data_IF_707197457335
#
_entry.id   IF_707197457335
#
_cell.length_a   1.000
_cell.length_b   1.000
_cell.length_c   1.000
_cell.angle_alpha   90.00
_cell.angle_beta   90.00
_cell.angle_gamma   90.00
#
_symmetry.space_group_name_H-M   'P 1'
#
loop_
_entity.id
_entity.type
_entity.pdbx_description
1 polymer ?
#
# COMPACT_ATOMS: atom_id res chain seq x y z
N UNK A 1 -44.54 5.91 -8.06
CA UNK A 1 -43.34 6.70 -6.94
C UNK A 1 -43.05 6.21 -6.10
N UNK A 2 -41.03 5.97 -5.75
CA UNK A 2 -40.67 5.31 -5.05
C UNK A 2 -40.78 4.27 -4.70
N UNK A 3 -39.45 2.98 -4.99
CA UNK A 3 -38.70 3.52 -4.40
C UNK A 3 -37.07 2.94 -5.03
N UNK A 4 -35.88 4.36 -5.58
CA UNK A 4 -34.99 4.24 -5.60
C UNK A 4 -33.71 4.08 -4.73
N UNK A 5 -33.70 2.66 -4.52
CA UNK A 5 -33.48 1.92 -3.17
C UNK A 5 -32.54 1.43 -4.69
N UNK A 6 -31.37 2.30 -5.08
CA UNK A 6 -30.14 1.66 -5.72
C UNK A 6 -28.98 1.05 -5.14
N UNK A 7 -28.93 -0.03 -5.32
CA UNK A 7 -27.69 -0.88 -5.65
C UNK A 7 -26.88 -0.33 -5.05
N UNK A 8 -26.76 0.33 -3.36
CA UNK A 8 -25.01 0.65 -2.94
C UNK A 8 -24.47 -0.71 -2.42
N UNK A 9 -24.69 -1.74 -2.89
CA UNK A 9 -23.51 -2.98 -3.02
C UNK A 9 -22.33 -2.54 -4.21
N UNK A 10 -21.87 -1.53 -3.32
CA UNK A 10 -20.85 -0.92 -4.33
C UNK A 10 -19.88 -1.67 -3.57
N UNK A 11 -19.07 -2.67 -4.23
CA UNK A 11 -18.70 -3.47 -4.28
C UNK A 11 -17.20 -3.57 -3.39
N UNK A 12 -18.01 -3.75 -1.92
CA UNK A 12 -17.15 -3.66 -0.41
C UNK A 12 -15.91 -4.90 -0.44
N UNK A 13 -16.42 -5.87 -1.60
CA UNK A 13 -15.88 -7.63 -1.47
C UNK A 13 -14.45 -7.19 -2.69
N UNK A 14 -14.45 -6.12 -3.49
CA UNK A 14 -13.57 -5.71 -4.59
C UNK A 14 -12.42 -4.77 -3.64
N UNK A 15 -13.31 -4.05 -2.73
CA UNK A 15 -12.07 -3.12 -1.84
C UNK A 15 -11.28 -3.95 -0.48
N UNK A 16 -12.04 -5.09 -0.18
CA UNK A 16 -11.49 -5.91 0.50
C UNK A 16 -10.47 -6.47 -0.38
N UNK A 17 -10.70 -6.80 -1.17
CA UNK A 17 -9.25 -7.74 -2.23
C UNK A 17 -8.65 -6.66 -2.34
N UNK A 18 -8.41 -5.37 -3.19
CA UNK A 18 -7.94 -4.70 -3.34
C UNK A 18 -7.03 -4.46 -2.11
N UNK A 19 -7.37 -4.53 -0.78
CA UNK A 19 -6.89 -3.96 0.50
C UNK A 19 -5.86 -5.39 0.67
N UNK A 20 -6.20 -6.74 0.21
CA UNK A 20 -5.50 -7.62 0.77
C UNK A 20 -4.25 -7.45 -0.01
N UNK A 21 -4.52 -7.41 -1.42
CA UNK A 21 -4.00 -7.18 -2.76
C UNK A 21 -2.22 -6.43 -2.51
N UNK A 22 -3.17 -5.08 -2.20
CA UNK A 22 -1.73 -3.55 -1.85
C UNK A 22 -0.80 -4.30 -0.78
N UNK A 23 -1.35 -4.87 0.45
CA UNK A 23 -0.80 -5.23 1.57
C UNK A 23 0.15 -6.11 1.01
N UNK A 24 0.26 -7.28 0.36
CA UNK A 24 0.86 -7.98 -0.22
C UNK A 24 2.02 -7.92 -0.70
N UNK A 25 1.30 -6.76 -1.62
CA UNK A 25 2.24 -6.16 -2.50
C UNK A 25 3.68 -5.12 -1.67
N UNK A 26 2.74 -4.69 -0.79
CA UNK A 26 3.47 -3.71 0.39
C UNK A 26 5.13 -4.82 0.65
N UNK A 27 4.26 -5.68 1.28
CA UNK A 27 5.01 -6.36 2.05
C UNK A 27 6.43 -6.97 1.22
N UNK A 28 5.93 -7.36 -0.23
CA UNK A 28 7.04 -8.03 -1.01
C UNK A 28 7.27 -6.43 -1.59
N UNK A 29 7.19 -5.42 -1.60
CA UNK A 29 8.00 -4.20 -1.66
C UNK A 29 9.23 -4.28 -0.79
N UNK A 30 8.94 -4.33 0.52
CA UNK A 30 9.85 -4.10 1.41
C UNK A 30 10.70 -4.83 1.39
N UNK A 31 10.40 -6.75 1.38
CA UNK A 31 11.02 -7.57 1.56
C UNK A 31 12.79 -7.51 0.37
N UNK A 32 11.99 -6.77 -0.83
CA UNK A 32 12.67 -6.74 -2.05
C UNK A 32 14.21 -5.38 -1.80
N UNK A 33 13.52 -4.27 -1.25
CA UNK A 33 14.38 -3.21 -0.90
C UNK A 33 15.44 -3.98 0.15
N UNK A 34 15.02 -4.47 1.19
CA UNK A 34 16.19 -4.70 2.37
C UNK A 34 16.75 -5.91 1.78
N UNK A 35 16.64 -6.87 0.78
CA UNK A 35 16.95 -7.40 -0.17
C UNK A 35 18.42 -7.00 -1.09
N UNK A 36 18.02 -5.64 -1.55
CA UNK A 36 18.77 -4.55 -2.47
C UNK A 36 19.79 -4.04 -1.23
N UNK A 37 19.57 -3.90 -0.27
CA UNK A 37 20.22 -3.10 0.39
C UNK A 37 21.22 -3.75 0.95
N UNK A 38 21.10 -5.09 1.28
CA UNK A 38 22.05 -6.16 1.89
C UNK A 38 22.89 -6.18 0.55
N UNK A 39 22.89 -6.81 -0.84
CA UNK A 39 23.34 -6.58 -2.22
C UNK A 39 24.37 -6.27 -2.19
N UNK A 40 23.74 -4.40 -2.10
CA UNK A 40 24.84 -3.60 -2.39
C UNK A 40 25.83 -3.17 -1.13
N UNK A 41 25.23 -3.35 -0.20
CA UNK A 41 26.76 -3.46 1.22
C UNK A 41 27.70 -4.48 1.20
N UNK A 42 27.24 -5.57 0.15
CA UNK A 42 28.02 -6.53 0.27
C UNK A 42 28.91 -6.35 -1.20
N UNK A 43 28.13 -5.77 -2.35
CA UNK A 43 29.03 -5.62 -3.36
C UNK A 43 30.33 -3.94 -3.01
N UNK A 44 29.93 -3.54 -1.96
CA UNK A 44 30.85 -2.38 -1.50
C UNK A 44 31.87 -2.67 -0.45
N UNK A 45 32.19 -4.15 0.03
CA UNK A 45 33.02 -4.25 0.76
C UNK A 45 34.46 -4.80 -0.13
N UNK A 46 34.20 -4.79 -1.51
CA UNK A 46 35.20 -5.31 -2.30
C UNK A 46 35.25 -4.22 -3.15
N UNK A 47 34.29 -2.88 -3.64
CA UNK A 47 34.81 -2.36 -4.51
C UNK A 47 35.00 -0.82 -4.01
N UNK A 48 36.17 0.05 -4.36
CA UNK A 48 36.26 0.80 -3.86
C UNK A 48 36.92 1.82 -5.21
N UNK A 49 36.66 2.89 -4.70
CA UNK A 49 37.26 4.28 -5.50
C UNK A 49 36.46 4.88 -5.95
N UNK A 50 36.71 6.14 -6.21
CA UNK A 50 35.67 7.24 -7.53
C UNK A 50 34.26 6.69 -7.81
N UNK A 51 34.17 5.51 -8.43
CA UNK A 51 32.56 4.97 -8.88
C UNK A 51 31.89 4.44 -8.22
N UNK A 52 32.72 3.43 -7.01
CA UNK A 52 32.24 3.27 -6.09
C UNK A 52 31.25 4.59 -4.87
N UNK A 53 32.01 4.99 -4.96
CA UNK A 53 31.56 6.36 -4.01
C UNK A 53 29.93 6.84 -5.05
N UNK A 54 30.39 7.21 -6.03
CA UNK A 54 28.98 7.75 -6.81
C UNK A 54 28.18 6.65 -7.02
N UNK A 55 28.49 5.43 -7.26
CA UNK A 55 27.12 4.55 -6.99
C UNK A 55 26.50 4.14 -5.56
N UNK A 56 27.17 4.15 -4.41
CA UNK A 56 26.27 4.64 -3.29
C UNK A 56 25.62 5.48 -2.83
N UNK A 57 26.10 7.16 -3.42
CA UNK A 57 25.52 8.38 -3.33
C UNK A 57 24.34 7.97 -4.22
N UNK A 58 24.00 7.47 -5.16
CA UNK A 58 23.01 7.08 -6.20
C UNK A 58 22.11 5.86 -5.14
N UNK A 59 22.76 5.13 -5.33
CA UNK A 59 21.87 3.92 -4.16
C UNK A 59 21.06 4.51 -2.83
N UNK A 60 22.08 5.48 -2.55
CA UNK A 60 20.79 5.94 -1.04
C UNK A 60 20.05 7.11 -2.01
N UNK A 61 20.22 7.90 -2.37
CA UNK A 61 19.05 8.45 -3.01
C UNK A 61 18.30 7.98 -3.48
N UNK A 62 17.97 6.94 -4.45
CA UNK A 62 17.41 5.64 -5.16
C UNK A 62 16.23 5.51 -3.95
N UNK A 63 17.40 4.36 -2.60
CA UNK A 63 16.27 4.21 -1.63
C UNK A 63 15.49 4.94 -0.78
N UNK A 64 15.92 6.16 -0.32
CA UNK A 64 15.07 7.62 0.51
C UNK A 64 13.38 7.15 -1.19
N UNK A 65 13.84 7.78 -2.16
CA UNK A 65 12.57 7.79 -3.01
C UNK A 65 12.09 6.44 -2.89
N UNK A 66 12.58 5.40 -3.28
CA UNK A 66 11.62 3.76 -2.45
C UNK A 66 11.18 3.62 -1.65
N UNK A 67 11.39 4.41 -0.39
CA UNK A 67 11.07 4.73 0.64
C UNK A 67 9.83 5.01 0.97
N UNK A 68 10.03 6.23 0.52
CA UNK A 68 8.37 7.29 -0.13
C UNK A 68 7.13 6.60 -0.47
N UNK A 69 7.80 5.77 -1.96
CA UNK A 69 6.89 5.29 -2.51
C UNK A 69 5.97 4.28 -1.46
N UNK A 70 6.76 3.55 -1.12
CA UNK A 70 6.26 2.49 0.06
C UNK A 70 5.48 2.52 1.49
N UNK A 71 5.84 4.07 1.85
CA UNK A 71 4.68 5.26 2.49
C UNK A 71 3.42 5.20 1.84
N UNK A 72 3.77 6.26 0.67
CA UNK A 72 2.85 6.53 0.36
C UNK A 72 1.81 5.32 -0.33
N UNK A 73 2.10 4.18 -0.86
CA UNK A 73 1.39 2.83 -0.94
C UNK A 73 0.66 2.51 0.57
N UNK A 74 1.46 2.31 1.35
CA UNK A 74 0.50 2.19 2.95
C UNK A 74 -0.18 3.19 3.25
N UNK A 75 0.07 4.46 3.16
CA UNK A 75 -1.11 5.21 3.24
C UNK A 75 -2.25 5.37 2.41
N UNK A 76 -1.96 5.12 1.38
CA UNK A 76 -3.23 5.22 0.20
C UNK A 76 -4.08 3.32 0.64
N UNK A 77 -3.87 2.55 0.99
CA UNK A 77 -4.33 0.84 1.59
C UNK A 77 -4.63 1.84 2.94
N UNK A 78 -4.62 2.38 3.86
CA UNK A 78 -5.01 2.45 4.82
C UNK A 78 -6.10 3.65 4.43
N UNK A 79 -6.16 4.20 4.13
CA UNK A 79 -7.46 4.82 3.36
C UNK A 79 -8.54 4.47 2.64
N UNK A 80 -8.16 3.44 1.63
CA UNK A 80 -9.21 2.29 1.25
C UNK A 80 -9.60 1.70 2.45
N UNK A 81 -9.14 1.01 3.66
CA UNK A 81 -9.99 0.32 4.62
C UNK A 81 -10.40 0.83 5.27
N UNK A 82 -10.41 2.38 5.64
CA UNK A 82 -11.22 3.49 6.34
C UNK A 82 -12.34 3.66 5.40
N UNK A 83 -12.01 3.96 4.43
CA UNK A 83 -13.37 3.99 3.35
C UNK A 83 -14.36 3.08 3.59
N UNK A 84 -13.56 1.73 3.77
CA UNK A 84 -14.52 0.23 3.36
C UNK A 84 -15.44 0.27 4.62
N UNK A 85 -14.90 0.68 5.87
CA UNK A 85 -15.39 0.76 7.20
C UNK A 85 -16.40 1.60 7.69
N UNK A 86 -16.07 2.65 7.22
CA UNK A 86 -17.45 3.57 6.99
C UNK A 86 -18.27 3.03 5.79
N UNK A 87 -18.15 2.77 5.03
CA UNK A 87 -19.40 2.52 3.85
C UNK A 87 -20.04 1.21 4.38
N UNK A 88 -19.66 0.20 5.20
CA UNK A 88 -19.71 -0.78 5.89
C UNK A 88 -20.85 -0.34 7.24
N UNK A 89 -20.42 0.53 8.23
CA UNK A 89 -20.87 0.64 8.78
C UNK A 89 -22.59 1.91 8.85
N UNK A 90 -22.37 2.62 7.32
CA UNK A 90 -23.28 3.38 7.26
C UNK A 90 -24.85 2.32 6.63
N UNK A 91 -24.22 1.45 5.62
CA UNK A 91 -25.33 0.15 5.45
C UNK A 91 -26.15 -0.64 6.57
N UNK A 92 -24.99 -1.00 7.45
CA UNK A 92 -25.32 -1.50 8.94
C UNK A 92 -26.32 -0.87 9.67
N UNK A 93 -26.11 0.28 9.78
CA UNK A 93 -27.44 1.70 10.33
C UNK A 93 -28.76 1.50 9.37
N UNK A 94 -28.41 1.54 8.10
CA UNK A 94 -29.29 1.73 7.12
C UNK A 94 -30.34 0.61 7.51
N UNK A 95 -30.06 -0.50 7.14
CA UNK A 95 -30.60 -2.08 7.26
C UNK A 95 -31.34 -2.48 8.74
N UNK A 96 -31.05 -1.59 9.76
CA UNK A 96 -31.25 -1.72 11.39
C UNK A 96 -32.94 -0.50 11.41
N UNK A 97 -32.64 0.87 10.52
CA UNK A 97 -33.43 1.51 10.61
C UNK A 97 -34.38 0.58 9.78
N UNK A 98 -34.55 0.26 8.80
CA UNK A 98 -35.36 -0.20 7.54
C UNK A 98 -36.34 -1.56 7.82
N UNK A 99 -36.06 -2.13 9.08
CA UNK A 99 -36.36 -3.30 9.55
C UNK A 99 -36.58 -3.32 10.65
N UNK A 100 -37.09 -2.20 11.02
CA UNK A 100 -37.84 -2.19 12.01
C UNK A 100 -39.35 -1.13 12.06
#
# INVERSE_FOLDING_TARGET
MSDGSGEFSFDLDELDQLAARVNGFIGFLAESLDGLDKRMAAIQQNWQGAAAEAQEQAFRKWAIGAAEVLEGITEMRAAVVTAHDAYKAASDANLRMSGG
#
